data_IF_787151952353
#
_entry.id   IF_787151952353
#
_cell.length_a   1.000
_cell.length_b   1.000
_cell.length_c   1.000
_cell.angle_alpha   90.00
_cell.angle_beta   90.00
_cell.angle_gamma   90.00
#
_symmetry.space_group_name_H-M   'P 1'
#
loop_
_entity.id
_entity.type
_entity.pdbx_description
1 polymer ?
#
# COMPACT_ATOMS: atom_id res chain seq x y z
N UNK A 1 -20.46 -9.01 -14.27
CA UNK A 1 -19.47 -9.83 -15.45
C UNK A 1 -19.33 -8.67 -16.74
N UNK A 2 -19.93 -7.57 -17.50
CA UNK A 2 -19.66 -7.40 -18.19
C UNK A 2 -18.48 -5.98 -18.06
N UNK A 3 -18.54 -5.51 -16.84
CA UNK A 3 -17.93 -4.29 -16.42
C UNK A 3 -16.06 -4.97 -16.03
N UNK A 4 -16.45 -5.77 -15.42
CA UNK A 4 -14.85 -6.63 -15.03
C UNK A 4 -14.05 -7.47 -16.54
N UNK A 5 -14.79 -7.63 -17.46
CA UNK A 5 -14.10 -8.05 -18.67
C UNK A 5 -13.91 -6.97 -19.56
N UNK A 6 -14.26 -5.61 -19.59
CA UNK A 6 -14.32 -4.65 -20.39
C UNK A 6 -12.74 -3.78 -19.26
N UNK A 7 -12.24 -3.95 -18.47
CA UNK A 7 -11.56 -3.63 -17.22
C UNK A 7 -10.19 -4.51 -17.59
N UNK A 8 -10.31 -5.87 -17.91
CA UNK A 8 -9.55 -6.82 -18.54
C UNK A 8 -8.66 -6.69 -19.63
N UNK A 9 -9.63 -5.98 -20.75
CA UNK A 9 -9.28 -5.75 -21.87
C UNK A 9 -8.51 -4.39 -21.84
N UNK A 10 -9.00 -3.53 -21.08
CA UNK A 10 -8.44 -2.33 -21.11
C UNK A 10 -6.87 -2.25 -20.26
N UNK A 11 -6.85 -2.77 -19.37
CA UNK A 11 -5.87 -2.97 -18.58
C UNK A 11 -4.86 -3.78 -19.31
N UNK A 12 -4.72 -4.82 -19.74
CA UNK A 12 -4.07 -5.85 -20.82
C UNK A 12 -3.36 -4.70 -21.82
N UNK A 13 -4.39 -4.01 -22.54
CA UNK A 13 -4.36 -2.70 -23.57
C UNK A 13 -3.01 -1.62 -22.72
N UNK A 14 -3.16 -1.56 -22.03
CA UNK A 14 -2.86 -0.22 -21.24
C UNK A 14 -1.43 -1.20 -20.34
N UNK A 15 -1.16 -1.86 -19.93
CA UNK A 15 0.00 -2.59 -20.11
C UNK A 15 1.26 -2.75 -21.00
N UNK A 16 0.81 -3.25 -22.01
CA UNK A 16 1.33 -3.14 -23.44
C UNK A 16 2.15 -1.83 -24.12
N UNK A 17 0.82 -0.79 -23.64
CA UNK A 17 1.00 0.60 -23.88
C UNK A 17 2.39 1.75 -22.63
N UNK A 18 2.35 1.48 -21.60
CA UNK A 18 3.18 1.83 -20.89
C UNK A 18 4.13 1.13 -20.29
N UNK A 19 4.57 -0.17 -21.12
CA UNK A 19 5.37 -0.85 -20.93
C UNK A 19 7.10 -0.10 -20.59
N UNK A 20 7.37 0.61 -21.34
CA UNK A 20 8.49 1.43 -21.06
C UNK A 20 8.46 2.93 -20.59
N UNK A 21 7.15 3.44 -20.41
CA UNK A 21 6.99 4.72 -19.75
C UNK A 21 7.43 4.25 -18.34
N UNK A 22 7.57 5.79 -17.35
CA UNK A 22 8.24 5.94 -16.11
C UNK A 22 6.80 6.17 -15.27
N UNK A 23 7.23 6.48 -14.23
CA UNK A 23 6.24 6.27 -12.99
C UNK A 23 5.07 7.49 -13.15
N UNK A 24 6.13 8.67 -13.73
CA UNK A 24 4.91 10.03 -13.85
C UNK A 24 4.06 9.64 -14.85
N UNK A 25 4.44 9.54 -16.24
CA UNK A 25 3.45 9.50 -16.82
C UNK A 25 2.71 8.22 -16.91
N UNK A 26 3.12 6.79 -16.02
CA UNK A 26 1.80 5.93 -15.54
C UNK A 26 0.85 6.91 -14.40
N UNK A 27 1.15 7.60 -13.62
CA UNK A 27 0.46 8.62 -12.99
C UNK A 27 -0.42 9.62 -13.58
N UNK A 28 0.00 10.27 -14.56
CA UNK A 28 -0.46 11.25 -15.14
C UNK A 28 -1.62 10.36 -16.03
N UNK A 29 -1.55 9.85 -17.04
CA UNK A 29 -2.48 8.57 -17.53
C UNK A 29 -3.49 8.77 -16.59
N UNK A 30 -3.47 7.83 -14.90
CA UNK A 30 -4.21 7.06 -14.79
C UNK A 30 -5.06 8.34 -13.94
N UNK A 31 -4.41 10.06 -13.64
CA UNK A 31 -5.35 10.79 -13.56
C UNK A 31 -6.14 11.51 -14.40
N UNK A 32 -5.41 11.44 -15.57
CA UNK A 32 -5.96 12.70 -16.54
C UNK A 32 -7.05 12.02 -17.86
N UNK A 33 -6.98 10.66 -17.98
CA UNK A 33 -7.42 9.99 -19.24
C UNK A 33 -8.71 10.10 -19.24
N UNK A 34 -9.84 10.23 -17.60
CA UNK A 34 -10.96 9.73 -17.38
C UNK A 34 -11.71 8.88 -18.54
N UNK A 35 -11.13 7.77 -18.01
CA UNK A 35 -11.22 6.24 -18.47
C UNK A 35 -10.86 5.23 -17.24
N UNK A 36 -9.79 5.97 -16.18
CA UNK A 36 -10.10 5.32 -14.66
C UNK A 36 -10.96 5.28 -13.69
N UNK A 37 -12.17 6.48 -13.81
CA UNK A 37 -12.90 6.49 -13.59
C UNK A 37 -12.40 7.59 -11.97
N UNK A 38 -13.23 7.52 -11.18
CA UNK A 38 -12.71 8.05 -9.91
C UNK A 38 -11.18 7.01 -8.85
N UNK A 39 -10.62 7.79 -8.83
CA UNK A 39 -9.22 7.30 -8.64
C UNK A 39 -9.32 7.71 -6.49
N UNK A 40 -8.23 6.81 -6.28
CA UNK A 40 -7.57 7.24 -4.94
C UNK A 40 -6.12 6.74 -5.05
N UNK A 41 -5.60 6.89 -4.22
CA UNK A 41 -3.89 6.68 -3.64
C UNK A 41 -3.83 5.88 -2.46
N UNK A 42 -3.69 4.86 -2.00
CA UNK A 42 -3.53 4.26 -0.65
C UNK A 42 -2.13 4.12 -0.52
N UNK A 43 -2.00 4.78 0.69
CA UNK A 43 -0.48 5.16 1.29
C UNK A 43 -0.72 4.80 3.05
N UNK A 44 0.46 3.83 3.27
CA UNK A 44 0.66 3.54 4.70
C UNK A 44 2.08 4.74 5.45
N UNK A 45 2.49 5.65 4.86
CA UNK A 45 3.44 6.90 5.45
C UNK A 45 4.61 5.87 5.94
N UNK A 46 4.61 4.78 5.23
CA UNK A 46 6.21 3.92 5.59
C UNK A 46 7.16 4.85 4.80
N UNK A 47 8.74 3.88 4.47
CA UNK A 47 9.60 4.73 4.32
C UNK A 47 9.56 4.80 3.11
N UNK A 48 9.41 4.49 2.23
CA UNK A 48 9.43 4.58 0.51
C UNK A 48 7.89 5.30 0.28
N UNK A 49 7.07 5.55 1.02
CA UNK A 49 5.39 5.98 0.66
C UNK A 49 5.69 7.59 0.17
N UNK A 50 6.60 7.90 0.60
CA UNK A 50 6.95 9.55 0.10
C UNK A 50 6.95 9.84 -1.02
N UNK A 51 7.95 9.28 -1.60
CA UNK A 51 8.29 9.22 -3.08
C UNK A 51 6.86 9.06 -4.59
N UNK A 52 6.14 8.42 -4.03
CA UNK A 52 4.70 8.00 -4.68
C UNK A 52 3.58 8.97 -4.26
N UNK A 53 3.66 9.78 -3.03
CA UNK A 53 3.14 10.66 -3.16
C UNK A 53 3.20 12.19 -3.32
N UNK A 54 4.84 12.39 -3.46
CA UNK A 54 5.00 13.34 -4.12
C UNK A 54 5.32 13.52 -5.61
N UNK A 55 5.11 12.00 -6.17
CA UNK A 55 5.10 12.12 -7.66
C UNK A 55 3.61 12.35 -7.65
N UNK A 56 2.44 11.89 -7.08
CA UNK A 56 1.22 12.29 -7.34
C UNK A 56 0.85 14.14 -6.95
N UNK A 57 1.45 14.80 -5.71
CA UNK A 57 1.64 15.44 -5.87
C UNK A 57 1.88 17.23 -6.65
N UNK A 58 2.81 16.28 -7.56
CA UNK A 58 3.41 17.33 -8.89
C UNK A 58 1.52 16.84 -9.93
N UNK A 59 1.25 16.27 -9.62
CA UNK A 59 0.03 16.24 -10.86
C UNK A 59 -1.47 16.67 -10.00
N UNK A 60 -1.41 16.37 -9.15
CA UNK A 60 -2.94 17.01 -8.19
C UNK A 60 -2.94 16.51 -7.12
N UNK A 61 -2.67 17.60 -6.21
CA UNK A 61 -2.72 17.40 -4.61
C UNK A 61 -3.95 17.24 -4.00
N UNK A 62 -5.75 17.15 -4.66
CA UNK A 62 -6.91 17.51 -4.48
C UNK A 62 -6.68 15.77 -4.51
N UNK A 63 -6.50 14.73 -5.11
CA UNK A 63 -6.65 13.67 -5.39
C UNK A 63 -6.47 12.51 -3.89
N UNK A 64 -7.66 11.82 -3.56
CA UNK A 64 -7.80 11.13 -2.42
C UNK A 64 -6.89 10.63 -2.24
N UNK A 65 -6.23 10.55 -1.02
CA UNK A 65 -5.15 9.66 -0.04
C UNK A 65 -5.81 9.13 1.20
N UNK A 66 -5.96 7.78 0.93
CA UNK A 66 -6.39 6.56 1.60
C UNK A 66 -5.29 6.22 2.81
N UNK A 67 -4.98 6.98 4.29
CA UNK A 67 -4.42 6.71 5.03
C UNK A 67 -4.85 5.68 5.72
N UNK A 68 -3.97 3.92 5.99
CA UNK A 68 -4.63 3.30 6.88
C UNK A 68 -4.19 3.42 8.43
N UNK A 69 -4.68 3.86 8.86
CA UNK A 69 -4.07 3.70 10.57
C UNK A 69 -4.88 2.99 11.45
N UNK A 70 -4.19 1.80 11.41
CA UNK A 70 -4.43 0.40 12.31
C UNK A 70 -4.63 0.93 13.79
N UNK A 71 -4.64 1.65 14.21
CA UNK A 71 -4.66 2.22 15.91
C UNK A 71 -3.82 1.29 16.57
N UNK A 72 -2.44 0.99 15.81
CA UNK A 72 -0.89 -0.03 16.18
C UNK A 72 0.33 0.85 15.53
N UNK A 73 0.17 1.90 15.15
CA UNK A 73 1.17 2.31 14.11
C UNK A 73 2.33 3.09 15.13
N UNK A 74 3.63 3.87 15.10
CA UNK A 74 4.71 3.83 15.57
C UNK A 74 3.96 5.58 15.92
N UNK A 75 4.22 6.51 16.63
CA UNK A 75 3.95 7.94 16.88
C UNK A 75 4.74 8.56 15.65
N UNK A 76 5.67 8.03 15.77
CA UNK A 76 6.66 8.18 14.38
C UNK A 76 5.71 8.39 13.27
N UNK A 77 5.07 7.60 13.00
CA UNK A 77 4.28 7.26 11.63
C UNK A 77 3.65 8.00 11.56
N UNK A 78 2.56 8.36 12.49
CA UNK A 78 1.23 9.26 12.48
C UNK A 78 2.31 10.67 12.49
N UNK A 79 3.20 11.04 13.25
CA UNK A 79 3.93 12.51 12.63
C UNK A 79 4.29 12.77 11.47
N UNK A 80 5.03 11.72 10.86
CA UNK A 80 5.63 11.76 9.77
C UNK A 80 4.37 12.01 8.68
N UNK A 81 3.21 11.45 8.50
CA UNK A 81 1.80 11.67 8.02
C UNK A 81 1.75 12.88 7.62
N UNK A 82 1.59 13.57 8.87
CA UNK A 82 1.11 15.41 9.02
C UNK A 82 1.94 15.95 8.40
N UNK A 83 3.64 15.70 8.60
CA UNK A 83 4.66 16.14 7.82
C UNK A 83 4.38 15.98 6.72
N UNK A 84 4.78 15.39 5.82
CA UNK A 84 4.56 15.04 4.28
C UNK A 84 3.45 15.35 3.90
N UNK A 85 2.22 15.36 4.55
CA UNK A 85 0.86 15.76 4.12
C UNK A 85 1.25 17.15 3.90
N UNK A 86 1.44 18.22 5.19
CA UNK A 86 1.89 19.58 4.94
C UNK A 86 2.56 19.83 3.74
N UNK A 87 4.06 19.44 3.72
CA UNK A 87 5.27 19.48 2.89
C UNK A 87 4.78 19.07 1.59
N UNK A 88 3.85 18.37 0.89
CA UNK A 88 3.51 18.31 -0.58
C UNK A 88 2.34 18.64 -1.24
N UNK A 89 2.16 19.71 0.33
CA UNK A 89 0.47 20.45 -0.07
C UNK A 89 -1.09 19.67 -0.25
N UNK A 90 -0.40 17.94 -0.03
CA UNK A 90 -1.65 17.08 0.43
C UNK A 90 -3.64 17.93 0.56
N UNK A 91 -3.97 18.25 0.43
CA UNK A 91 -5.55 18.37 0.65
C UNK A 91 -6.12 17.44 1.02
N UNK A 92 -6.23 16.78 0.51
CA UNK A 92 -7.84 15.17 0.54
C UNK A 92 -7.24 14.39 1.13
N UNK A 93 -6.34 13.63 2.33
CA UNK A 93 -5.47 13.01 3.11
C UNK A 93 -6.84 12.72 3.80
N UNK A 94 -7.41 11.47 3.67
CA UNK A 94 -8.56 10.62 4.58
C UNK A 94 -7.65 9.59 5.27
N UNK A 95 -8.55 9.69 6.90
CA UNK A 95 -7.74 8.46 7.95
C UNK A 95 -8.67 7.27 7.85
N UNK A 96 -8.53 6.16 7.55
CA UNK A 96 -9.36 5.05 7.76
C UNK A 96 -8.90 4.51 8.44
N UNK A 97 -9.89 3.93 9.33
CA UNK A 97 -9.86 2.89 11.01
C UNK A 97 -10.88 1.54 10.51
N UNK A 98 -10.68 0.96 11.57
CA UNK A 98 -11.72 0.01 11.72
C UNK A 98 -12.35 0.79 13.08
N UNK A 99 -13.84 0.03 13.02
CA UNK A 99 -15.23 1.31 13.87
C UNK A 99 -14.31 0.81 15.25
N UNK A 100 -14.78 1.69 16.53
CA UNK A 100 -14.74 1.01 17.78
C UNK A 100 -15.56 -0.43 18.35
N UNK A 101 -16.92 -0.74 17.58
CA UNK A 101 -17.82 -1.40 17.49
C UNK A 101 -16.41 -3.06 17.02
N UNK A 102 -16.14 -2.45 15.92
CA UNK A 102 -15.24 -4.01 15.22
C UNK A 102 -14.33 -4.06 16.30
N UNK A 103 -13.62 -3.76 16.64
CA UNK A 103 -12.57 -3.55 17.60
C UNK A 103 -13.13 -4.47 19.13
N UNK A 104 -14.02 -3.60 19.59
CA UNK A 104 -14.45 -4.30 20.86
C UNK A 104 -15.00 -5.65 20.98
N UNK A 105 -15.49 -5.88 19.48
CA UNK A 105 -16.53 -7.20 19.20
C UNK A 105 -15.42 -8.12 18.94
N UNK A 106 -14.35 -8.12 18.50
CA UNK A 106 -13.33 -8.57 17.91
C UNK A 106 -11.74 -9.06 18.38
N UNK A 107 -11.60 -7.77 18.91
CA UNK A 107 -9.95 -7.77 19.50
C UNK A 107 -10.16 -6.60 20.70
N UNK A 108 -11.10 -7.34 21.79
CA UNK A 108 -11.00 -6.34 22.99
C UNK A 108 -9.76 -6.29 23.74
N UNK A 109 -9.02 -6.68 23.65
CA UNK A 109 -7.67 -7.12 24.60
C UNK A 109 -6.77 -6.53 23.67
N UNK A 110 -6.94 -6.15 22.60
CA UNK A 110 -5.51 -5.73 21.68
C UNK A 110 -4.26 -6.67 21.57
N UNK A 111 -4.75 -7.88 21.40
CA UNK A 111 -3.89 -9.16 21.76
C UNK A 111 -3.78 -10.53 20.27
N UNK A 112 -4.85 -10.16 19.42
CA UNK A 112 -5.23 -10.72 17.96
C UNK A 112 -3.54 -10.23 17.18
N UNK A 113 -3.06 -9.15 17.16
CA UNK A 113 -1.97 -9.05 16.38
C UNK A 113 -0.78 -10.30 17.08
N UNK A 114 -0.96 -10.82 18.03
CA UNK A 114 0.08 -12.24 18.29
C UNK A 114 -0.29 -13.31 18.58
N UNK A 115 -1.79 -13.16 18.26
CA UNK A 115 -2.51 -14.82 18.12
C UNK A 115 -3.02 -14.82 17.07
N UNK A 116 -3.69 -14.42 16.18
CA UNK A 116 -4.30 -14.38 14.85
C UNK A 116 -3.46 -13.67 13.97
N UNK A 117 -2.23 -13.07 13.62
CA UNK A 117 -1.99 -11.84 13.04
C UNK A 117 -2.35 -11.72 11.43
N UNK A 118 -3.10 -12.69 10.70
CA UNK A 118 -4.11 -12.22 9.61
C UNK A 118 -5.47 -11.82 10.05
N UNK A 119 -6.21 -12.18 10.86
CA UNK A 119 -7.19 -11.31 11.37
C UNK A 119 -7.33 -10.41 12.02
N UNK A 120 -6.10 -9.99 12.61
CA UNK A 120 -5.52 -8.73 13.06
C UNK A 120 -5.53 -7.73 11.64
N UNK A 121 -4.77 -8.21 10.55
CA UNK A 121 -4.80 -7.46 9.42
C UNK A 121 -6.31 -7.26 8.47
N UNK A 122 -7.10 -8.35 9.01
CA UNK A 122 -8.22 -8.14 8.34
C UNK A 122 -9.01 -7.08 8.79
N UNK A 123 -9.29 -7.27 10.34
CA UNK A 123 -9.66 -6.42 10.98
C UNK A 123 -9.67 -4.84 10.55
N UNK A 124 -8.37 -4.38 11.21
CA UNK A 124 -7.43 -3.45 11.27
C UNK A 124 -7.25 -2.20 9.51
N UNK A 125 -6.91 -3.34 8.72
CA UNK A 125 -6.67 -2.85 7.82
C UNK A 125 -7.32 -3.41 6.10
N UNK A 126 -7.78 -4.60 6.39
CA UNK A 126 -8.64 -5.14 4.62
C UNK A 126 -9.54 -4.65 5.05
N UNK A 127 -10.43 -5.20 5.96
CA UNK A 127 -12.20 -4.10 5.59
C UNK A 127 -11.97 -3.12 6.06
N UNK A 128 -11.82 -2.04 6.45
CA UNK A 128 -11.91 -0.62 6.43
C UNK A 128 -11.38 0.04 4.98
N UNK A 129 -10.30 -0.82 4.34
CA UNK A 129 -10.24 -0.51 3.07
C UNK A 129 -10.93 -0.84 2.60
N UNK A 130 -11.35 -1.77 2.43
CA UNK A 130 -11.96 -2.19 1.56
C UNK A 130 -13.86 -1.67 1.17
N UNK A 131 -13.77 -1.07 2.39
CA UNK A 131 -15.25 0.10 2.54
C UNK A 131 -14.71 1.22 2.03
N UNK A 132 -13.62 2.40 2.55
CA UNK A 132 -13.00 2.99 2.00
C UNK A 132 -13.20 3.24 0.12
N UNK A 133 -12.46 2.24 -0.45
CA UNK A 133 -12.50 2.02 -1.38
C UNK A 133 -13.92 1.80 -2.21
N UNK A 134 -14.89 1.61 -1.91
CA UNK A 134 -16.37 0.87 -1.86
C UNK A 134 -16.82 2.48 -3.53
N UNK A 135 -16.26 3.70 -3.27
CA UNK A 135 -16.53 4.75 -3.80
C UNK A 135 -15.81 4.75 -4.94
N UNK A 136 -15.05 4.09 -5.54
CA UNK A 136 -13.21 4.43 -6.21
C UNK A 136 -13.87 3.54 -7.08
N UNK A 137 -12.99 3.52 -8.47
CA UNK A 137 -13.02 2.54 -9.32
C UNK A 137 -11.12 2.50 -9.64
N UNK A 138 -10.60 3.09 -8.91
CA UNK A 138 -8.97 3.18 -9.63
C UNK A 138 -8.74 3.16 -8.31
N UNK A 139 -7.35 2.35 -7.98
CA UNK A 139 -6.72 3.04 -6.66
C UNK A 139 -5.06 2.38 -7.54
N UNK A 140 -4.40 3.52 -6.47
CA UNK A 140 -2.80 3.35 -6.62
C UNK A 140 -2.45 2.99 -5.46
N UNK A 141 -1.44 2.30 -5.61
CA UNK A 141 -0.30 1.87 -4.85
C UNK A 141 0.65 2.08 -4.99
N UNK A 142 2.05 1.82 -3.84
CA UNK A 142 3.10 1.67 -4.23
C UNK A 142 4.09 0.85 -4.09
N UNK A 143 3.20 -0.35 -4.64
CA UNK A 143 4.14 -1.83 -4.61
C UNK A 143 5.20 -2.11 -5.61
N UNK A 144 5.88 -2.97 -5.37
CA UNK A 144 6.91 -2.96 -6.31
C UNK A 144 7.85 -4.36 -6.14
N UNK A 145 8.38 -4.88 -7.37
CA UNK A 145 8.29 -6.41 -7.52
C UNK A 145 9.65 -7.09 -6.96
N UNK A 146 10.74 -5.77 -6.19
CA UNK A 146 11.49 -6.56 -5.98
C UNK A 146 11.02 -7.14 -4.23
N UNK A 147 10.22 -6.24 -3.92
CA UNK A 147 9.95 -6.61 -2.46
C UNK A 147 9.49 -7.78 -1.51
N UNK A 148 9.25 -8.99 -2.64
CA UNK A 148 8.88 -10.49 -2.03
C UNK A 148 8.76 -11.26 -3.53
N UNK A 149 8.87 -12.18 -3.33
CA UNK A 149 8.40 -13.48 -4.72
C UNK A 149 7.39 -13.22 -5.12
N UNK A 150 6.30 -13.10 -4.52
CA UNK A 150 4.63 -13.16 -4.69
C UNK A 150 4.05 -11.79 -5.45
N UNK A 151 5.23 -10.90 -5.65
CA UNK A 151 5.08 -9.58 -6.47
C UNK A 151 5.96 -9.69 -8.02
N UNK A 152 6.35 -10.46 -8.44
CA UNK A 152 7.84 -10.41 -9.15
C UNK A 152 6.65 -10.66 -10.66
N UNK A 153 5.22 -11.36 -10.93
CA UNK A 153 4.36 -10.84 -11.77
C UNK A 153 3.75 -9.43 -11.74
N UNK A 154 4.31 -8.65 -10.86
CA UNK A 154 3.36 -7.36 -10.83
C UNK A 154 3.28 -6.71 -12.28
N UNK A 155 2.22 -5.95 -12.73
CA UNK A 155 2.24 -5.03 -13.71
C UNK A 155 1.71 -3.60 -13.49
N UNK A 156 1.85 -2.84 -13.63
CA UNK A 156 1.60 -1.12 -14.06
C UNK A 156 0.02 -1.10 -13.81
N UNK A 157 -0.61 -1.97 -14.47
CA UNK A 157 -2.03 -1.82 -14.26
C UNK A 157 -2.72 -3.37 -13.57
N UNK A 158 -3.56 -3.85 -13.03
CA UNK A 158 -4.13 -4.57 -12.33
C UNK A 158 -5.84 -4.20 -11.93
N UNK A 159 -5.90 -5.82 -12.15
CA UNK A 159 -7.51 -5.83 -11.57
C UNK A 159 -7.86 -6.21 -10.06
N UNK A 160 -8.46 -5.78 -8.96
CA UNK A 160 -8.11 -6.45 -7.94
C UNK A 160 -9.60 -7.25 -7.71
N UNK A 161 -10.02 -7.96 -6.19
CA UNK A 161 -11.69 -8.75 -6.21
C UNK A 161 -12.49 -8.46 -6.45
N UNK A 162 -12.76 -6.64 -6.48
CA UNK A 162 -13.75 -6.46 -6.61
C UNK A 162 -13.72 -5.91 -8.12
N UNK A 163 -13.62 -6.38 -9.12
CA UNK A 163 -12.92 -5.85 -10.59
C UNK A 163 -12.69 -4.11 -10.51
N UNK A 164 -12.44 -3.80 -9.57
CA UNK A 164 -11.35 -1.86 -9.17
C UNK A 164 -10.25 -2.32 -10.48
N UNK A 165 -9.44 -1.63 -10.67
CA UNK A 165 -8.41 -1.40 -11.32
C UNK A 165 -7.39 -0.90 -10.38
N UNK A 166 -6.31 -1.45 -10.12
CA UNK A 166 -5.30 -1.30 -9.53
C UNK A 166 -4.11 -0.99 -10.51
N UNK A 167 -3.15 0.00 -9.82
CA UNK A 167 -2.21 1.26 -10.51
C UNK A 167 -0.71 0.94 -9.45
N UNK A 168 -0.15 0.42 -10.15
CA UNK A 168 1.57 0.48 -9.02
C UNK A 168 2.42 1.11 -10.07
N UNK A 169 2.54 2.32 -10.12
CA UNK A 169 3.53 3.02 -10.83
C UNK A 169 4.70 2.79 -10.58
N UNK A 170 5.53 2.48 -9.24
CA UNK A 170 6.79 2.53 -8.99
C UNK A 170 7.30 0.80 -8.93
N UNK A 171 6.36 -0.31 -10.16
CA UNK A 171 7.04 -1.40 -10.11
C UNK A 171 8.43 -2.07 -10.52
N UNK A 172 8.85 -1.12 -10.76
CA UNK A 172 10.37 -1.18 -11.40
C UNK A 172 11.50 -0.53 -10.61
N UNK A 173 11.02 0.15 -9.55
CA UNK A 173 11.74 0.83 -8.92
C UNK A 173 12.44 0.37 -7.70
N UNK A 174 13.80 0.37 -7.99
CA UNK A 174 14.51 -0.59 -6.65
C UNK A 174 14.78 0.41 -5.53
N UNK A 175 15.40 0.04 -4.71
CA UNK A 175 15.87 0.54 -3.02
C UNK A 175 17.07 1.86 -3.52
N UNK A 176 17.89 1.72 -4.51
CA UNK A 176 18.75 2.86 -4.70
C UNK A 176 17.97 3.81 -5.41
N UNK A 177 17.08 3.49 -6.46
CA UNK A 177 15.92 5.01 -7.25
C UNK A 177 15.63 5.34 -6.51
N UNK A 178 15.16 4.88 -5.55
CA UNK A 178 13.94 5.38 -4.39
C UNK A 178 14.82 6.46 -3.65
N UNK A 179 16.15 5.51 -2.99
CA UNK A 179 16.90 6.51 -2.35
C UNK A 179 17.44 8.01 -2.93
N UNK A 180 18.11 7.87 -4.27
CA UNK A 180 18.40 8.92 -5.35
C UNK A 180 17.16 10.08 -5.82
N UNK A 181 16.09 9.75 -5.56
CA UNK A 181 14.55 10.28 -5.69
C UNK A 181 14.59 10.88 -4.57
N UNK A 182 14.56 10.36 -3.34
CA UNK A 182 14.56 11.34 -2.31
C UNK A 182 15.50 12.38 -2.14
N UNK A 183 16.77 11.81 -2.38
CA UNK A 183 17.80 13.04 -2.24
C UNK A 183 17.62 14.06 -2.84
N UNK A 184 17.39 13.59 -4.44
CA UNK A 184 17.57 14.87 -5.60
C UNK A 184 16.68 15.79 -5.15
N UNK A 185 14.99 15.68 -4.57
CA UNK A 185 14.13 15.72 -4.35
C UNK A 185 13.68 16.57 -2.70
N UNK A 186 14.91 16.00 -1.81
CA UNK A 186 15.13 16.92 -0.60
C UNK A 186 13.64 16.51 0.14
N UNK A 187 13.16 14.83 -0.05
CA UNK A 187 12.05 14.26 0.33
C UNK A 187 12.15 14.24 1.86
N UNK A 188 11.39 14.34 2.82
CA UNK A 188 11.52 14.36 4.39
C UNK A 188 11.80 12.46 4.25
N UNK A 189 12.80 11.80 5.41
CA UNK A 189 12.51 10.70 5.54
C UNK A 189 12.32 9.97 6.53
N UNK A 190 11.39 8.87 7.10
CA UNK A 190 10.88 8.26 7.84
C UNK A 190 11.66 8.50 9.61
N UNK A 191 11.49 8.84 10.28
CA UNK A 191 12.30 9.36 11.27
C UNK A 191 12.83 7.46 12.12
N UNK A 192 12.06 6.90 11.79
CA UNK A 192 12.35 5.41 12.09
C UNK A 192 13.74 5.12 11.27
N UNK A 193 13.72 5.29 10.00
CA UNK A 193 14.82 4.97 9.14
C UNK A 193 16.22 5.12 10.22
N UNK A 194 16.62 6.15 10.96
CA UNK A 194 17.45 6.46 11.72
C UNK A 194 17.74 5.44 12.56
N UNK A 195 16.89 4.92 13.28
CA UNK A 195 16.94 4.02 14.39
C UNK A 195 16.91 2.18 13.78
N UNK A 196 17.47 2.04 12.79
CA UNK A 196 17.49 0.55 12.00
C UNK A 196 16.27 0.04 11.65
N UNK A 197 14.87 0.59 11.42
CA UNK A 197 14.01 0.35 10.58
C UNK A 197 13.70 0.66 9.32
N UNK A 198 14.13 -0.51 8.52
CA UNK A 198 14.33 -0.19 7.54
C UNK A 198 13.01 -0.87 6.22
N UNK A 199 11.97 -1.73 6.84
CA UNK A 199 10.55 -1.34 6.57
C UNK A 199 9.51 -1.28 7.76
N UNK A 200 8.97 -0.28 7.74
CA UNK A 200 8.04 0.30 9.01
C UNK A 200 6.35 -0.21 8.43
N UNK A 201 5.55 -0.62 9.48
CA UNK A 201 4.11 -0.96 9.67
C UNK A 201 3.77 -0.58 10.67
N UNK A 202 2.85 -1.46 11.69
CA UNK A 202 2.48 -1.42 12.91
C UNK A 202 3.40 -1.63 13.88
N UNK A 203 3.56 -0.85 14.98
CA UNK A 203 4.75 -1.05 15.65
C UNK A 203 4.93 -2.60 16.32
N UNK A 204 3.82 -3.39 16.63
CA UNK A 204 4.28 -4.35 17.47
C UNK A 204 4.31 -6.09 16.23
N UNK A 205 4.22 -5.37 14.77
CA UNK A 205 4.64 -6.40 13.67
C UNK A 205 5.48 -5.69 13.32
N UNK A 206 6.77 -4.53 13.67
CA UNK A 206 8.12 -3.79 13.25
C UNK A 206 9.04 -4.31 13.98
N UNK A 207 10.59 -5.02 13.90
CA UNK A 207 11.37 -4.74 14.62
C UNK A 207 12.56 -4.14 13.60
N UNK A 208 13.34 -3.65 14.23
CA UNK A 208 14.85 -3.32 13.91
C UNK A 208 15.41 -4.29 12.92
N UNK A 209 16.25 -4.01 12.31
CA UNK A 209 17.11 -4.74 11.12
C UNK A 209 18.75 -4.55 11.51
N UNK A 210 19.52 -5.90 11.08
CA UNK A 210 20.82 -5.71 11.29
C UNK A 210 21.18 -5.52 9.73
N UNK A 211 22.89 -5.43 10.26
CA UNK A 211 23.40 -4.90 8.88
C UNK A 211 23.61 -6.57 7.97
N UNK A 212 23.18 -6.35 6.65
CA UNK A 212 22.97 -7.85 5.78
C UNK A 212 21.69 -8.21 5.85
N UNK A 213 20.90 -7.65 6.48
CA UNK A 213 19.50 -8.47 6.56
C UNK A 213 18.48 -7.61 5.65
N UNK A 214 17.83 -8.70 4.47
CA UNK A 214 16.68 -7.86 3.76
C UNK A 214 15.89 -6.94 4.51
N UNK A 215 15.28 -5.79 3.50
CA UNK A 215 14.43 -4.65 3.85
C UNK A 215 13.87 -5.30 5.06
N UNK A 216 12.91 -6.32 4.44
CA UNK A 216 11.64 -6.68 5.31
C UNK A 216 11.63 -7.38 6.56
N UNK A 217 13.12 -7.94 6.56
CA UNK A 217 13.36 -9.16 7.49
C UNK A 217 12.89 -8.80 9.32
N UNK A 218 12.34 -7.07 9.81
CA UNK A 218 12.33 -7.01 10.54
C UNK A 218 10.84 -6.91 10.52
N UNK A 219 9.92 -7.57 9.52
CA UNK A 219 8.65 -7.79 9.79
C UNK A 219 8.07 -8.73 10.11
N UNK A 220 7.20 -8.72 10.91
CA UNK A 220 6.81 -10.03 11.36
C UNK A 220 7.34 -11.20 11.87
N UNK A 221 9.17 -10.93 12.45
CA UNK A 221 9.83 -11.75 12.64
C UNK A 221 9.08 -12.67 13.91
N UNK A 222 9.82 -13.87 13.72
CA UNK A 222 9.32 -15.16 14.10
C UNK A 222 7.94 -15.73 13.55
N UNK A 223 7.41 -15.12 12.99
CA UNK A 223 6.32 -15.55 11.72
C UNK A 223 6.49 -15.71 10.19
N UNK A 224 5.60 -16.63 9.91
CA UNK A 224 5.88 -17.24 7.98
C UNK A 224 5.20 -15.77 7.34
N UNK A 225 4.36 -14.93 8.18
CA UNK A 225 3.65 -14.27 7.68
C UNK A 225 4.54 -12.87 6.80
N UNK A 226 4.18 -12.93 5.08
CA UNK A 226 4.90 -12.14 4.71
C UNK A 226 4.40 -10.64 3.74
N UNK A 227 3.13 -10.88 3.91
CA UNK A 227 2.10 -9.79 3.21
C UNK A 227 1.53 -9.33 4.32
N UNK A 228 0.50 -8.23 4.26
CA UNK A 228 -0.58 -8.05 5.63
C UNK A 228 -2.09 -7.97 4.60
N UNK A 229 -2.30 -8.81 3.41
CA UNK A 229 -3.57 -9.00 3.02
C UNK A 229 -4.21 -8.17 2.34
N UNK A 230 -3.56 -6.84 2.31
CA UNK A 230 -4.29 -5.27 1.73
C UNK A 230 -4.17 -5.58 0.18
N UNK A 231 -3.27 -6.94 -0.46
CA UNK A 231 -2.94 -7.03 -1.84
C UNK A 231 -3.58 -8.11 -2.26
N UNK A 232 -4.64 -7.92 -3.04
CA UNK A 232 -5.28 -9.44 -3.96
C UNK A 232 -4.77 -9.79 -5.27
N UNK A 233 -4.30 -10.64 -5.08
CA UNK A 233 -3.86 -11.53 -6.21
C UNK A 233 -5.20 -12.60 -7.18
N UNK A 234 -5.55 -12.09 -7.96
CA UNK A 234 -6.61 -13.04 -8.86
C UNK A 234 -7.66 -13.57 -7.40
N UNK A 235 -7.71 -12.34 -7.33
CA UNK A 235 -9.64 -12.33 -5.99
C UNK A 235 -9.62 -13.00 -5.16
N UNK A 236 -8.23 -13.28 -4.77
CA UNK A 236 -7.93 -13.75 -3.22
C UNK A 236 -6.89 -12.56 -2.63
N UNK A 237 -7.18 -12.63 -1.03
CA UNK A 237 -6.18 -12.11 -0.63
C UNK A 237 -5.14 -13.11 -0.45
N UNK A 238 -3.49 -12.42 -0.50
CA UNK A 238 -2.51 -13.59 -0.49
C UNK A 238 -2.43 -13.41 0.84
N UNK A 239 -2.91 -14.76 1.26
CA UNK A 239 -2.64 -15.45 2.25
C UNK A 239 -1.98 -17.05 2.17
N UNK A 240 -0.48 -16.64 2.91
CA UNK A 240 0.21 -17.86 2.41
C UNK A 240 -0.42 -19.08 3.11
N UNK A 241 -0.74 -19.87 2.45
CA UNK A 241 -1.23 -21.37 3.27
C UNK A 241 -2.09 -21.11 4.74
N UNK A 242 -3.25 -21.21 4.31
CA UNK A 242 -4.10 -21.99 5.34
C UNK A 242 -4.71 -23.27 5.08
N UNK A 243 -4.01 -24.15 5.37
CA UNK A 243 -4.48 -25.60 5.19
C UNK A 243 -6.09 -25.88 5.03
N UNK A 244 -6.76 -26.04 3.68
CA UNK A 244 -8.15 -26.30 3.71
C UNK A 244 -8.40 -27.39 5.28
N UNK A 245 -9.28 -27.05 5.81
CA UNK A 245 -10.15 -27.86 6.77
C UNK A 245 -10.48 -28.97 6.07
N UNK A 246 -10.20 -29.90 6.22
CA UNK A 246 -10.70 -31.41 5.57
C UNK A 246 -12.00 -31.40 6.70
N UNK A 247 -13.54 -30.96 5.97
CA UNK A 247 -14.51 -31.53 6.59
C UNK A 247 -14.44 -33.12 6.95
#
# INVERSE_FOLDING_TARGET
>A
MQHSLQNEHLVARWNRMFRHMNALEVLEHTLGSGKTGRVALVSSFGAESVVLLHLLSRINTHTPVLFIDTQMLFAQTLAFQLEVTKRLGLTNVRTIRATATDLQKTDPDNRLHKTAPDDCCDLRKTRPLQQALAGFDTWITGRKRHHSGFRTGLEYFGIDGEGRITVNPLIHWGANELNAYMDRMELPRHPLLRRGYTSIGCAPCTSRTTAGEPARAGRWRGNEKQECGIHFVNGKALRPNRPEATS
#
